data_IF_265725418555
#
_entry.id   IF_265725418555
#
_cell.length_a   1.000
_cell.length_b   1.000
_cell.length_c   1.000
_cell.angle_alpha   90.00
_cell.angle_beta   90.00
_cell.angle_gamma   90.00
#
_symmetry.space_group_name_H-M   'P 1'
#
loop_
_entity.id
_entity.type
_entity.pdbx_description
1 polymer ?
#
# COMPACT_ATOMS: atom_id res chain seq x y z
N UNK A 1 12.29 -25.80 19.11
CA UNK A 1 12.11 -24.62 18.24
C UNK A 1 11.03 -23.45 18.41
N UNK A 2 10.99 -22.45 18.70
CA UNK A 2 10.51 -21.70 19.15
C UNK A 2 10.51 -20.29 18.04
N UNK A 3 8.91 -20.31 17.05
CA UNK A 3 9.19 -19.40 15.67
C UNK A 3 8.23 -18.46 15.82
N UNK A 4 7.50 -18.62 16.71
CA UNK A 4 6.30 -17.44 17.09
C UNK A 4 6.04 -16.64 18.28
N UNK A 5 7.00 -15.79 18.43
CA UNK A 5 7.18 -15.19 19.83
C UNK A 5 7.13 -13.58 18.91
N UNK A 6 5.56 -13.07 19.39
CA UNK A 6 6.39 -11.46 18.97
C UNK A 6 7.27 -10.61 19.55
N UNK A 7 8.61 -10.56 18.68
CA UNK A 7 9.93 -9.86 19.68
C UNK A 7 9.54 -8.48 19.90
N UNK A 8 9.22 -8.40 21.09
CA UNK A 8 8.67 -7.11 21.71
C UNK A 8 7.57 -6.64 22.40
N UNK A 9 7.45 -5.54 23.02
CA UNK A 9 5.95 -5.14 23.63
C UNK A 9 5.19 -4.58 22.71
N UNK A 10 4.31 -4.61 22.49
CA UNK A 10 2.94 -4.49 21.50
C UNK A 10 3.27 -2.81 21.43
N UNK A 11 2.96 -2.63 20.25
CA UNK A 11 2.87 -1.21 19.47
C UNK A 11 1.97 0.03 20.69
N UNK A 12 2.56 1.16 21.23
CA UNK A 12 1.20 1.85 21.46
C UNK A 12 0.23 2.43 20.75
N UNK A 13 -1.39 2.57 21.15
CA UNK A 13 -2.35 3.40 20.64
C UNK A 13 -1.57 4.50 19.53
N UNK A 14 -0.65 5.10 20.42
CA UNK A 14 0.10 6.21 19.44
C UNK A 14 0.60 6.22 18.41
N UNK A 15 1.11 5.19 18.19
CA UNK A 15 2.03 4.60 16.84
C UNK A 15 1.18 4.12 16.00
N UNK A 16 0.41 2.76 16.10
CA UNK A 16 -0.56 2.48 15.60
C UNK A 16 -1.85 3.68 15.01
N UNK A 17 -2.26 4.70 15.62
CA UNK A 17 -2.86 6.23 14.85
C UNK A 17 -1.90 6.56 13.98
N UNK A 18 -0.86 6.61 14.29
CA UNK A 18 0.12 7.39 13.56
C UNK A 18 0.38 6.74 12.24
N UNK A 19 0.89 5.58 12.79
CA UNK A 19 0.99 4.07 11.08
C UNK A 19 -0.29 4.37 10.10
N UNK A 20 -1.32 4.55 10.43
CA UNK A 20 -2.54 4.51 10.27
C UNK A 20 -3.10 5.79 9.35
N UNK A 21 -2.44 7.00 10.10
CA UNK A 21 -2.61 7.74 9.34
C UNK A 21 -1.64 8.13 8.24
N UNK A 22 -0.40 7.86 7.98
CA UNK A 22 1.01 7.82 7.28
C UNK A 22 0.34 6.63 6.15
N UNK A 23 -0.19 5.16 6.51
CA UNK A 23 -0.99 4.55 5.38
C UNK A 23 -2.01 5.38 4.96
N UNK A 24 -2.59 6.24 5.62
CA UNK A 24 -4.24 6.76 4.71
C UNK A 24 -3.80 8.14 3.46
N UNK A 25 -2.68 8.42 4.48
CA UNK A 25 -1.71 9.11 3.19
C UNK A 25 -0.85 9.27 2.12
N UNK A 26 -0.72 8.01 2.22
CA UNK A 26 0.06 6.88 0.98
C UNK A 26 -1.01 6.39 0.38
N UNK A 27 -2.94 6.54 0.58
CA UNK A 27 -3.71 6.16 -0.41
C UNK A 27 -4.39 5.02 0.28
N UNK A 28 -3.83 4.11 1.38
CA UNK A 28 -4.50 2.75 1.84
C UNK A 28 -5.11 3.53 2.87
N UNK A 29 -6.38 2.05 2.78
CA UNK A 29 -7.53 2.13 3.40
C UNK A 29 -7.42 1.67 4.79
N UNK A 30 -6.17 1.18 4.88
CA UNK A 30 -6.01 0.60 6.15
C UNK A 30 -4.73 -0.53 6.29
N UNK A 31 -4.31 -0.90 7.58
CA UNK A 31 -3.71 -1.66 7.66
C UNK A 31 -3.49 -2.84 6.34
N UNK A 32 -5.21 -3.56 6.76
CA UNK A 32 -5.40 -4.80 5.47
C UNK A 32 -4.92 -4.86 4.19
N UNK A 33 -5.82 -3.56 3.85
CA UNK A 33 -4.98 -3.24 2.25
C UNK A 33 -3.80 -3.35 1.91
N UNK A 34 -2.87 -2.19 3.13
CA UNK A 34 -1.44 -2.32 2.87
C UNK A 34 -0.88 -3.31 2.84
N UNK A 35 -1.28 -4.70 3.25
CA UNK A 35 -0.70 -5.94 3.62
C UNK A 35 -0.07 -6.71 2.48
N UNK A 36 -0.56 -5.84 0.99
CA UNK A 36 0.19 -6.85 0.06
C UNK A 36 0.59 -5.66 -0.63
N UNK A 37 0.69 -4.73 -0.52
CA UNK A 37 1.98 -3.57 -1.23
C UNK A 37 3.03 -3.38 -0.42
N UNK A 38 2.88 -3.64 0.96
CA UNK A 38 4.23 -3.10 1.96
C UNK A 38 4.43 -4.37 2.45
N UNK A 39 3.99 -5.43 2.50
CA UNK A 39 4.42 -6.82 2.64
C UNK A 39 4.24 -7.32 3.86
N UNK A 40 2.95 -6.78 4.60
CA UNK A 40 2.62 -7.10 6.25
C UNK A 40 2.21 -8.17 6.47
N UNK A 41 2.95 -8.77 7.29
CA UNK A 41 2.44 -10.13 8.25
C UNK A 41 0.74 -10.36 8.22
N UNK A 42 -0.05 -11.57 8.29
CA UNK A 42 -1.41 -11.65 8.95
C UNK A 42 -1.38 -10.68 10.01
N UNK A 43 -1.10 -10.76 10.97
CA UNK A 43 -0.58 -10.23 12.22
C UNK A 43 -0.89 -8.96 12.49
N UNK A 44 0.31 -8.34 11.43
CA UNK A 44 0.10 -6.68 11.01
C UNK A 44 -1.12 -6.42 10.58
N UNK A 45 -1.55 -7.21 9.28
CA UNK A 45 -2.60 -6.48 8.57
C UNK A 45 -4.24 -6.66 9.72
N UNK A 46 -4.04 -7.23 10.43
CA UNK A 46 -4.69 -7.13 11.50
C UNK A 46 -5.08 -6.38 12.76
N UNK A 47 -3.92 -5.45 12.51
CA UNK A 47 -3.47 -4.17 13.35
C UNK A 47 -2.32 -4.55 14.42
N UNK A 48 -2.18 -6.02 14.88
CA UNK A 48 -1.29 -6.00 15.62
C UNK A 48 0.24 -5.89 15.26
N UNK A 49 0.86 -4.58 15.67
CA UNK A 49 2.19 -4.79 15.35
C UNK A 49 3.13 -4.86 16.89
N UNK A 50 4.23 -5.12 16.81
CA UNK A 50 4.86 -4.93 18.16
C UNK A 50 5.84 -2.83 17.82
N UNK A 51 6.16 -2.66 19.19
CA UNK A 51 6.52 -1.19 18.97
C UNK A 51 7.64 -1.08 17.90
N UNK A 52 8.68 -1.57 17.85
CA UNK A 52 9.82 -1.70 16.81
C UNK A 52 9.59 -2.16 15.54
N UNK A 53 8.38 -2.98 15.34
CA UNK A 53 7.59 -2.82 14.10
C UNK A 53 6.98 -1.89 13.60
N UNK A 54 6.88 -0.58 14.54
CA UNK A 54 5.48 -0.20 14.07
C UNK A 54 6.73 1.06 13.72
N UNK A 55 7.42 1.20 14.60
CA UNK A 55 8.83 2.53 14.73
C UNK A 55 9.28 2.68 13.34
N UNK A 56 9.61 0.94 13.08
CA UNK A 56 10.23 0.92 11.87
C UNK A 56 9.37 1.19 10.47
N UNK A 57 8.01 0.77 10.64
CA UNK A 57 6.96 1.38 9.25
C UNK A 57 6.74 3.04 9.22
N UNK A 58 6.69 3.18 10.73
CA UNK A 58 6.57 4.79 10.62
C UNK A 58 7.86 5.71 9.63
N UNK A 59 9.07 5.07 10.05
CA UNK A 59 10.27 5.93 9.87
C UNK A 59 10.21 5.63 8.16
N UNK A 60 10.19 4.32 7.39
CA UNK A 60 10.08 4.27 6.02
C UNK A 60 8.83 4.75 5.42
N UNK A 61 7.99 4.79 5.96
CA UNK A 61 6.58 5.72 5.58
C UNK A 61 7.01 7.11 5.29
N UNK A 62 7.36 7.82 6.51
CA UNK A 62 7.90 9.33 6.23
C UNK A 62 8.84 9.42 5.71
N UNK A 63 10.52 8.54 5.37
CA UNK A 63 11.17 8.53 4.64
C UNK A 63 11.01 9.01 2.98
N UNK A 64 9.78 8.26 2.88
CA UNK A 64 9.21 8.04 1.24
C UNK A 64 8.02 9.21 0.99
N UNK A 65 7.63 9.83 2.03
CA UNK A 65 6.89 10.65 1.96
C UNK A 65 7.94 12.53 1.69
N UNK A 66 8.80 12.25 1.74
CA UNK A 66 9.48 13.13 1.54
C UNK A 66 9.88 14.17 0.30
N UNK A 67 9.56 13.21 -1.16
CA UNK A 67 9.40 13.28 -2.65
C UNK A 67 8.02 14.99 -2.34
N UNK A 68 8.28 15.84 -2.40
CA UNK A 68 7.14 17.05 -2.64
C UNK A 68 7.23 17.37 -3.92
N UNK A 69 7.72 16.32 -4.81
CA UNK A 69 7.33 16.49 -6.50
C UNK A 69 6.19 15.14 -7.01
N UNK A 70 5.83 14.42 -5.71
CA UNK A 70 4.49 13.44 -6.07
C UNK A 70 3.34 13.85 -6.12
N UNK A 71 2.32 14.15 -6.90
CA UNK A 71 1.04 14.12 -6.91
C UNK A 71 0.30 13.98 -6.01
N UNK A 72 -0.12 14.43 -4.69
CA UNK A 72 -0.57 13.92 -3.72
C UNK A 72 -2.05 13.52 -4.60
N UNK A 73 -2.68 12.25 -3.98
CA UNK A 73 -3.96 11.64 -4.75
C UNK A 73 -5.25 12.84 -3.95
N UNK A 74 -5.57 14.01 -4.35
CA UNK A 74 -6.62 14.69 -3.86
C UNK A 74 -8.08 13.72 -4.98
N UNK A 75 -8.66 13.12 -4.16
CA UNK A 75 -10.15 12.67 -4.68
C UNK A 75 -10.27 12.13 -6.44
N UNK A 76 -9.39 11.43 -6.69
CA UNK A 76 -9.65 10.46 -8.25
C UNK A 76 -10.23 9.34 -7.56
N UNK A 77 -11.91 9.15 -8.13
CA UNK A 77 -12.43 7.68 -7.36
C UNK A 77 -11.65 6.44 -7.43
N UNK A 78 -11.99 5.74 -5.96
CA UNK A 78 -10.64 5.31 -5.53
C UNK A 78 -11.06 4.02 -6.43
N UNK A 79 -9.83 4.20 -7.37
CA UNK A 79 -9.29 2.88 -8.33
C UNK A 79 -9.04 1.37 -7.68
N UNK A 80 -9.96 0.68 -8.12
CA UNK A 80 -9.64 -0.54 -7.67
C UNK A 80 -8.19 -1.31 -8.04
N UNK A 81 -7.90 -2.36 -7.11
CA UNK A 81 -6.29 -2.91 -7.72
C UNK A 81 -6.42 -3.19 -8.93
N UNK A 82 -7.22 -3.44 -9.39
CA UNK A 82 -7.02 -3.78 -11.11
C UNK A 82 -7.34 -2.95 -11.94
N UNK A 83 -7.78 -1.62 -11.45
CA UNK A 83 -7.51 -0.08 -12.29
C UNK A 83 -6.07 0.08 -11.68
N UNK A 84 -5.23 0.43 -10.78
CA UNK A 84 -3.84 0.68 -10.74
C UNK A 84 -3.30 -0.44 -11.37
N UNK A 85 -3.47 -0.92 -11.32
CA UNK A 85 -2.26 -2.49 -12.07
C UNK A 85 -2.75 -1.83 -13.79
N UNK A 86 -3.69 -1.69 -13.92
CA UNK A 86 -4.04 -1.28 -15.86
C UNK A 86 -2.90 0.00 -15.81
N UNK A 87 -3.40 0.75 -15.00
CA UNK A 87 -2.51 2.23 -14.93
C UNK A 87 -1.19 2.04 -15.29
N UNK A 88 -0.43 1.13 -14.55
CA UNK A 88 0.82 0.75 -14.27
C UNK A 88 1.66 0.39 -15.47
N UNK A 89 0.64 -0.28 -16.74
CA UNK A 89 1.02 -0.67 -17.77
C UNK A 89 1.61 0.08 -18.68
N UNK A 90 2.03 0.21 -19.72
CA UNK A 90 2.28 1.15 -21.03
C UNK A 90 1.34 1.18 -22.22
N UNK A 91 0.91 1.74 -22.24
CA UNK A 91 -0.66 2.32 -23.33
C UNK A 91 -0.65 0.83 -24.38
N UNK A 92 0.63 1.38 -25.18
CA UNK A 92 1.08 0.21 -26.20
C UNK A 92 1.22 -1.21 -25.80
N UNK A 93 1.14 -1.99 -24.38
CA UNK A 93 1.42 -3.53 -23.97
C UNK A 93 -0.05 -3.28 -23.26
N UNK A 94 -0.86 -2.40 -23.03
CA UNK A 94 -2.39 -2.52 -22.93
C UNK A 94 -3.10 -2.97 -23.93
N UNK A 95 -2.73 -2.18 -25.14
CA UNK A 95 -3.61 -2.61 -26.47
C UNK A 95 -3.62 -3.69 -26.95
N UNK A 96 -2.19 -4.13 -26.97
CA UNK A 96 -1.43 -5.44 -27.72
C UNK A 96 -2.09 -6.37 -26.63
N UNK A 97 -2.64 -6.78 -25.43
CA UNK A 97 -2.74 -7.61 -24.66
C UNK A 97 -4.47 -7.85 -24.74
N UNK A 98 -5.07 -6.37 -25.05
CA UNK A 98 -6.67 -6.11 -25.64
C UNK A 98 -6.90 -6.90 -26.76
N UNK A 99 -5.77 -6.51 -27.66
CA UNK A 99 -6.09 -7.02 -29.12
C UNK A 99 -5.71 -8.66 -29.32
N UNK A 100 -4.82 -8.90 -28.43
CA UNK A 100 -4.70 -10.60 -28.10
C UNK A 100 -6.18 -11.15 -27.72
N UNK A 101 -6.43 -10.84 -26.94
CA UNK A 101 -7.45 -11.34 -26.39
C UNK A 101 -9.31 -11.18 -27.22
N UNK A 102 -9.12 -10.42 -28.00
CA UNK A 102 -9.37 -10.13 -29.09
C UNK A 102 -10.79 -9.22 -29.14
N UNK A 103 -10.33 -8.24 -28.17
CA UNK A 103 -10.76 -6.89 -28.11
C UNK A 103 -10.79 -5.57 -29.39
N UNK A 104 -11.13 -5.16 -29.73
CA UNK A 104 -11.23 -3.88 -30.80
C UNK A 104 -10.44 -2.48 -29.60
N UNK A 105 -9.41 -2.17 -30.18
CA UNK A 105 -8.78 -0.36 -29.13
C UNK A 105 -8.99 0.65 -30.33
N UNK A 106 -9.47 1.50 -29.99
CA UNK A 106 -9.41 2.62 -31.25
C UNK A 106 -8.84 3.48 -30.13
N UNK A 107 -8.07 4.64 -30.82
CA UNK A 107 -7.26 5.75 -30.25
C UNK A 107 -8.47 6.56 -29.94
N UNK A 108 -8.36 7.44 -28.77
CA UNK A 108 -9.33 7.97 -28.34
C UNK A 108 -9.69 9.16 -29.12
#
# INVERSE_FOLDING_TARGET
MTFNRPSGPPASRRQLDRLLELLEAAGYDGFRDARGPLGFTQRQGNGNFTRDEADAFIADLEGTDHDPSAPSPTSAARLSTDERAARALPDVVLAAELQRRGWVVMEP
#
